data_IF_101541193927
#
_entry.id   IF_101541193927
#
_cell.length_a   1.000
_cell.length_b   1.000
_cell.length_c   1.000
_cell.angle_alpha   90.00
_cell.angle_beta   90.00
_cell.angle_gamma   90.00
#
_symmetry.space_group_name_H-M   'P 1'
#
loop_
_entity.id
_entity.type
_entity.pdbx_description
1 polymer ?
#
# COMPACT_ATOMS: atom_id res chain seq x y z
N UNK A 1 -15.31 4.12 -6.14
CA UNK A 1 -14.46 4.65 -4.74
C UNK A 1 -13.82 3.03 -4.32
N UNK A 2 -12.48 3.09 -2.65
CA UNK A 2 -12.94 2.44 -2.15
C UNK A 2 -13.81 2.70 -0.94
N UNK A 3 -14.38 1.78 -0.13
CA UNK A 3 -15.19 2.35 1.62
C UNK A 3 -14.52 2.27 1.96
N UNK A 4 -14.47 3.52 2.96
CA UNK A 4 -14.06 4.08 4.02
C UNK A 4 -13.57 2.89 5.36
N UNK A 5 -14.22 1.83 5.24
CA UNK A 5 -14.04 0.79 6.60
C UNK A 5 -12.63 -0.27 5.66
N UNK A 6 -12.88 -0.08 4.18
CA UNK A 6 -11.57 -0.99 3.71
C UNK A 6 -10.42 0.03 3.73
N UNK A 7 -10.45 1.04 3.85
CA UNK A 7 -9.14 2.11 3.80
C UNK A 7 -8.60 2.26 5.48
N UNK A 8 -9.69 2.37 6.25
CA UNK A 8 -9.60 1.88 7.99
C UNK A 8 -8.53 0.77 8.05
N UNK A 9 -9.53 -0.60 7.41
CA UNK A 9 -8.68 -1.68 7.86
C UNK A 9 -6.94 -1.56 7.49
N UNK A 10 -6.93 -1.17 6.15
CA UNK A 10 -5.47 -1.13 5.34
C UNK A 10 -4.41 -0.46 6.52
N UNK A 11 -5.16 1.22 6.91
CA UNK A 11 -4.11 1.90 8.19
C UNK A 11 -3.97 0.66 9.25
N UNK A 12 -4.95 0.17 9.55
CA UNK A 12 -4.47 -0.77 10.85
C UNK A 12 -3.29 -1.95 10.47
N UNK A 13 -3.70 -2.16 9.34
CA UNK A 13 -2.71 -3.56 8.72
C UNK A 13 -1.10 -2.68 9.48
N UNK A 14 -1.11 -2.07 7.79
CA UNK A 14 0.11 -0.87 8.52
C UNK A 14 0.44 -1.09 9.77
N UNK A 15 0.19 -0.51 10.78
CA UNK A 15 0.30 -0.46 11.92
C UNK A 15 0.57 -1.70 12.37
N UNK A 16 0.18 -2.45 12.31
CA UNK A 16 0.65 -4.10 13.00
C UNK A 16 1.43 -4.31 12.10
N UNK A 17 1.94 -4.38 11.32
CA UNK A 17 2.99 -4.74 10.47
C UNK A 17 3.94 -3.94 10.73
N UNK A 18 4.59 -2.71 11.11
CA UNK A 18 5.34 -1.91 11.36
C UNK A 18 5.50 -2.06 13.09
N UNK A 19 4.45 -2.56 14.40
CA UNK A 19 4.40 -3.20 14.94
C UNK A 19 5.41 -4.21 15.61
N UNK A 20 5.23 -5.18 14.53
CA UNK A 20 5.75 -7.03 14.43
C UNK A 20 7.07 -6.90 13.71
N UNK A 21 7.49 -5.81 12.99
CA UNK A 21 8.34 -5.78 11.40
C UNK A 21 9.76 -6.38 12.30
N UNK A 22 10.21 -5.80 13.49
CA UNK A 22 11.40 -6.45 14.20
C UNK A 22 11.16 -7.80 14.61
N UNK A 23 10.04 -8.04 15.18
CA UNK A 23 10.14 -9.41 16.01
C UNK A 23 9.90 -10.62 14.58
N UNK A 24 8.95 -10.39 13.70
CA UNK A 24 9.54 -11.03 12.59
C UNK A 24 10.66 -11.17 11.76
N UNK A 25 11.81 -10.63 12.01
CA UNK A 25 12.94 -10.31 11.07
C UNK A 25 13.77 -11.38 12.37
N UNK A 26 13.22 -11.07 13.69
CA UNK A 26 14.48 -12.24 14.56
C UNK A 26 13.53 -13.52 14.19
N UNK A 27 12.68 -13.75 13.68
CA UNK A 27 12.10 -15.23 14.19
C UNK A 27 12.33 -15.78 13.05
N UNK A 28 12.72 -14.64 11.57
CA UNK A 28 12.64 -15.41 10.25
C UNK A 28 14.48 -15.71 10.54
N UNK A 29 15.19 -14.87 11.17
CA UNK A 29 16.87 -15.06 11.11
C UNK A 29 17.15 -16.64 11.94
N UNK A 30 16.26 -16.91 13.27
CA UNK A 30 16.47 -18.33 14.29
C UNK A 30 15.95 -18.85 13.39
N UNK A 31 15.21 -18.77 12.53
CA UNK A 31 14.56 -20.34 11.61
C UNK A 31 12.94 -20.59 12.50
N UNK A 32 12.27 -19.77 12.98
CA UNK A 32 11.44 -20.24 14.07
C UNK A 32 10.21 -20.00 13.30
N UNK A 33 9.92 -21.02 12.91
CA UNK A 33 8.44 -20.84 11.30
C UNK A 33 7.34 -21.23 12.38
N UNK A 34 7.38 -22.04 13.35
CA UNK A 34 6.16 -22.20 14.76
C UNK A 34 5.62 -21.02 14.94
N UNK A 35 6.62 -20.44 15.20
CA UNK A 35 6.64 -18.61 15.92
C UNK A 35 6.07 -17.57 15.76
N UNK A 36 6.58 -17.78 14.11
CA UNK A 36 6.26 -17.15 13.06
C UNK A 36 4.53 -17.16 12.57
N UNK A 37 4.24 -18.51 12.41
CA UNK A 37 2.79 -19.00 12.63
C UNK A 37 1.47 -18.11 13.71
N UNK A 38 2.20 -18.24 14.53
CA UNK A 38 1.93 -17.59 15.95
C UNK A 38 1.32 -16.33 16.14
N UNK A 39 1.91 -15.34 14.87
CA UNK A 39 1.42 -13.83 15.18
C UNK A 39 0.33 -13.86 14.39
N UNK A 40 -0.10 -12.77 14.70
CA UNK A 40 -1.36 -12.23 14.22
C UNK A 40 -1.58 -12.15 12.54
N UNK A 41 -2.47 -12.52 11.69
CA UNK A 41 -2.28 -12.57 10.11
C UNK A 41 -2.14 -10.96 9.68
N UNK A 42 -2.88 -9.59 10.02
CA UNK A 42 -2.86 -8.55 10.06
C UNK A 42 -1.31 -8.24 10.34
N UNK A 43 -0.35 -8.72 10.80
CA UNK A 43 1.06 -8.39 11.06
C UNK A 43 1.77 -8.53 10.02
N UNK A 44 1.53 -9.26 8.98
CA UNK A 44 2.50 -10.11 7.91
C UNK A 44 2.30 -8.64 6.81
N UNK A 45 3.30 -8.60 6.57
CA UNK A 45 3.64 -8.03 5.00
C UNK A 45 2.59 -7.76 3.70
N UNK A 46 2.68 -9.31 3.60
CA UNK A 46 2.47 -9.39 2.38
C UNK A 46 0.58 -9.38 2.10
N UNK A 47 0.13 -8.98 3.30
CA UNK A 47 -1.49 -8.44 3.21
C UNK A 47 -1.56 -7.08 2.58
N UNK A 48 -0.42 -6.25 2.95
CA UNK A 48 -0.87 -4.85 2.60
C UNK A 48 -0.66 -4.77 1.19
N UNK A 49 -1.72 -3.65 0.39
CA UNK A 49 -1.66 -3.47 -1.00
C UNK A 49 -1.27 -1.74 -0.77
N UNK A 50 -0.76 -1.44 -1.91
CA UNK A 50 -0.76 -0.15 -2.25
C UNK A 50 -1.70 0.43 -3.24
N UNK A 51 -2.63 1.78 -2.40
CA UNK A 51 -3.46 1.72 -2.51
C UNK A 51 -3.46 3.60 -3.23
N UNK A 52 -4.31 3.99 -3.95
CA UNK A 52 -4.47 5.58 -4.04
C UNK A 52 -4.91 6.29 -3.00
N UNK A 53 -3.96 7.04 -2.79
CA UNK A 53 -3.83 8.20 -1.79
C UNK A 53 -5.59 9.38 -1.60
N UNK A 54 -5.66 9.21 -2.72
CA UNK A 54 -6.70 9.97 -3.27
C UNK A 54 -8.36 8.99 -3.06
N UNK A 55 -7.99 8.05 -4.03
CA UNK A 55 -9.74 6.96 -3.47
C UNK A 55 -9.85 5.78 -3.10
N UNK A 56 -8.46 5.75 -2.96
CA UNK A 56 -8.14 4.38 -2.22
C UNK A 56 -8.32 3.03 -3.09
N UNK A 57 -8.04 3.15 -4.23
CA UNK A 57 -8.54 2.29 -5.54
C UNK A 57 -6.59 1.29 -5.13
N UNK A 58 -7.36 -0.33 -5.16
CA UNK A 58 -5.77 -1.00 -4.76
C UNK A 58 -5.84 -1.32 -6.50
N UNK A 59 -6.08 -1.04 -7.44
CA UNK A 59 -5.53 -1.55 -8.92
C UNK A 59 -5.43 0.17 -9.28
N UNK A 60 -4.25 -0.50 -10.32
CA UNK A 60 -3.62 0.16 -11.01
C UNK A 60 -2.84 1.17 -10.47
N UNK A 61 -2.11 1.16 -9.09
CA UNK A 61 -1.79 2.26 -8.65
C UNK A 61 -0.31 2.70 -9.29
N UNK A 62 0.02 3.57 -9.00
CA UNK A 62 1.22 4.30 -9.79
C UNK A 62 1.94 4.34 -8.55
N UNK A 63 3.02 4.01 -8.05
CA UNK A 63 3.86 3.74 -7.13
C UNK A 63 4.87 4.94 -7.31
N UNK A 64 5.20 5.85 -8.09
CA UNK A 64 6.10 7.02 -8.57
C UNK A 64 5.31 8.38 -8.19
N UNK A 65 4.03 8.21 -7.70
CA UNK A 65 2.69 9.45 -7.61
C UNK A 65 1.81 8.80 -6.75
N UNK A 66 2.01 7.28 -5.95
CA UNK A 66 0.88 7.28 -4.91
C UNK A 66 -0.32 7.40 -5.23
N UNK A 67 -0.66 7.17 -6.35
CA UNK A 67 -2.16 7.37 -6.94
C UNK A 67 -1.92 6.69 -8.24
N UNK A 68 -3.71 6.27 -8.42
CA UNK A 68 -4.56 5.49 -9.28
C UNK A 68 -3.94 6.00 -10.87
N UNK A 69 -3.88 5.02 -11.53
CA UNK A 69 -3.77 5.45 -12.53
C UNK A 69 -5.06 6.37 -13.65
N UNK A 70 -6.51 6.28 -12.95
CA UNK A 70 -7.71 6.93 -13.07
C UNK A 70 -6.85 8.75 -12.91
N UNK A 71 -6.65 8.48 -11.36
CA UNK A 71 -6.87 10.18 -10.82
C UNK A 71 -5.53 10.86 -11.61
N UNK A 72 -4.11 10.22 -11.65
CA UNK A 72 -3.35 10.20 -12.79
C UNK A 72 -3.67 11.16 -14.03
N UNK A 73 -4.27 10.20 -14.65
CA UNK A 73 -5.02 10.83 -16.15
C UNK A 73 -5.31 12.84 -15.27
N UNK A 74 -6.36 12.35 -14.36
CA UNK A 74 -7.31 13.45 -14.28
C UNK A 74 -6.53 14.16 -14.10
N UNK A 75 -5.33 14.36 -13.21
CA UNK A 75 -4.03 15.59 -12.91
C UNK A 75 -3.76 16.01 -13.81
N UNK A 76 -2.85 14.78 -14.68
CA UNK A 76 -2.05 15.25 -15.36
C UNK A 76 -2.57 15.85 -16.85
N UNK A 77 -4.17 15.58 -17.19
CA UNK A 77 -4.87 16.54 -18.03
C UNK A 77 -5.11 17.97 -17.57
N UNK A 78 -5.14 17.97 -16.22
CA UNK A 78 -5.05 19.53 -15.31
C UNK A 78 -4.44 20.38 -15.23
N UNK A 79 -3.19 19.39 -15.80
CA UNK A 79 -1.78 20.02 -15.31
C UNK A 79 -1.14 20.30 -13.88
N UNK A 80 -1.95 19.51 -13.09
CA UNK A 80 -1.30 19.94 -11.51
C UNK A 80 -0.11 18.55 -11.18
N UNK A 81 0.54 17.79 -12.16
CA UNK A 81 1.33 17.18 -11.89
C UNK A 81 2.43 18.04 -12.51
N UNK A 82 3.70 18.23 -11.99
CA UNK A 82 4.90 19.02 -12.46
C UNK A 82 5.76 18.28 -13.26
N UNK A 83 6.71 18.29 -14.76
CA UNK A 83 7.12 17.59 -15.18
C UNK A 83 6.44 16.27 -15.99
N UNK A 84 4.66 16.43 -15.98
CA UNK A 84 4.48 16.05 -16.81
C UNK A 84 3.88 16.37 -17.68
N UNK A 85 4.11 15.57 -19.43
CA UNK A 85 3.56 16.54 -20.25
C UNK A 85 2.63 14.83 -21.00
N UNK A 86 1.90 15.32 -21.73
CA UNK A 86 0.85 15.03 -22.76
C UNK A 86 1.59 14.38 -23.93
N UNK A 87 2.15 12.87 -23.90
CA UNK A 87 2.78 12.16 -25.00
C UNK A 87 1.50 12.19 -26.19
N UNK A 88 2.91 12.39 -27.67
CA UNK A 88 2.10 11.80 -28.75
C UNK A 88 3.16 11.61 -29.77
N UNK A 89 2.75 10.52 -30.28
CA UNK A 89 3.97 9.25 -31.11
C UNK A 89 3.08 8.79 -32.14
#
# INVERSE_FOLDING_TARGET
MAKESIKAREVRRQKMVDRFAEKRAKLKAEGDYQELSRLPRNSSPVRLHNRCNLTGRPRGYIRQFGISRIVFRELASKGLIPGVRKASW
#
